data_IF_451109673884
#
_entry.id   IF_451109673884
#
_cell.length_a   1.000
_cell.length_b   1.000
_cell.length_c   1.000
_cell.angle_alpha   90.00
_cell.angle_beta   90.00
_cell.angle_gamma   90.00
#
_symmetry.space_group_name_H-M   'P 1'
#
loop_
_entity.id
_entity.type
_entity.pdbx_description
1 polymer ?
#
# COMPACT_ATOMS: atom_id res chain seq x y z
N UNK A 1 13.28 19.22 2.49
CA UNK A 1 13.70 18.91 1.12
C UNK A 1 12.45 19.36 0.40
N UNK A 2 12.67 19.66 -0.81
CA UNK A 2 11.81 19.90 -1.87
C UNK A 2 11.71 18.83 -2.74
N UNK A 3 10.28 18.27 -2.81
CA UNK A 3 10.40 16.92 -3.76
C UNK A 3 9.23 16.89 -4.36
N UNK A 4 9.80 15.98 -5.55
CA UNK A 4 8.10 15.67 -6.29
C UNK A 4 8.04 14.48 -6.63
N UNK A 5 7.27 13.91 -6.80
CA UNK A 5 7.07 12.66 -6.93
C UNK A 5 5.66 12.06 -8.06
N UNK A 6 5.88 10.80 -8.62
CA UNK A 6 4.63 10.51 -9.54
C UNK A 6 4.22 8.69 -9.39
N UNK A 7 3.16 8.50 -9.03
CA UNK A 7 2.59 7.40 -8.36
C UNK A 7 2.14 6.81 -10.31
N UNK A 8 2.37 5.67 -10.30
CA UNK A 8 1.65 5.01 -11.34
C UNK A 8 1.24 3.38 -11.27
N UNK A 9 -0.14 3.45 -11.05
CA UNK A 9 -0.47 1.83 -11.29
C UNK A 9 -1.28 1.49 -12.41
N UNK A 10 -1.12 0.51 -12.97
CA UNK A 10 -1.90 -0.17 -14.22
C UNK A 10 -3.38 -0.47 -14.00
N UNK A 11 -4.05 -0.86 -12.72
CA UNK A 11 -4.96 -1.18 -11.88
C UNK A 11 -5.89 -0.18 -11.85
N UNK A 12 -6.11 1.25 -12.26
CA UNK A 12 -6.46 2.29 -11.81
C UNK A 12 -6.19 3.04 -10.79
N UNK A 13 -6.40 4.24 -10.23
CA UNK A 13 -6.03 5.24 -9.45
C UNK A 13 -5.68 4.73 -7.81
N UNK A 14 -6.92 3.55 -7.17
CA UNK A 14 -6.62 3.49 -5.88
C UNK A 14 -5.55 3.77 -5.41
N UNK A 15 -4.81 2.42 -5.96
CA UNK A 15 -3.29 2.18 -5.31
C UNK A 15 -2.23 3.09 -5.61
N UNK A 16 -2.10 4.07 -6.71
CA UNK A 16 -1.35 5.53 -6.55
C UNK A 16 -2.19 6.48 -5.72
N UNK A 17 -3.32 7.14 -5.99
CA UNK A 17 -3.42 7.66 -4.70
C UNK A 17 -3.28 7.40 -3.24
N UNK A 18 -3.62 5.89 -2.96
CA UNK A 18 -3.00 5.45 -1.31
C UNK A 18 -1.29 6.32 -1.39
N UNK A 19 -0.67 5.43 -2.74
CA UNK A 19 0.62 6.08 -2.46
C UNK A 19 1.27 7.42 -2.05
N UNK A 20 0.47 7.99 -3.12
CA UNK A 20 0.27 9.37 -2.82
C UNK A 20 -0.04 10.29 -1.45
N UNK A 21 -0.76 9.71 -0.91
CA UNK A 21 -1.20 9.92 0.90
C UNK A 21 -0.26 9.47 1.33
N UNK A 22 0.40 8.23 1.19
CA UNK A 22 1.50 7.97 2.30
C UNK A 22 2.80 8.57 1.50
N UNK A 23 2.73 9.08 0.53
CA UNK A 23 4.22 9.88 0.72
C UNK A 23 4.11 11.12 1.06
N UNK A 24 2.96 12.08 0.89
CA UNK A 24 2.19 13.35 1.52
C UNK A 24 2.26 13.21 3.20
N UNK A 25 1.90 11.98 3.29
CA UNK A 25 1.82 11.80 4.93
C UNK A 25 3.51 11.72 5.79
N UNK A 26 4.47 11.23 5.13
CA UNK A 26 5.30 10.74 5.63
C UNK A 26 6.23 11.81 5.29
N UNK A 27 6.07 12.95 4.35
CA UNK A 27 7.31 14.55 3.77
C UNK A 27 6.52 15.34 5.01
N UNK A 28 5.32 15.10 5.78
CA UNK A 28 4.85 16.38 6.48
C UNK A 28 5.30 15.73 7.69
N UNK A 29 5.44 14.37 7.65
CA UNK A 29 6.47 13.56 9.38
C UNK A 29 7.57 14.29 9.62
N UNK A 30 8.35 14.14 7.95
CA UNK A 30 9.75 14.05 7.86
C UNK A 30 10.02 15.85 8.02
N UNK A 31 9.12 16.49 8.14
CA UNK A 31 9.81 18.58 7.37
C UNK A 31 9.76 18.31 5.99
N UNK A 32 9.63 17.70 5.05
CA UNK A 32 9.65 17.96 3.73
C UNK A 32 8.31 18.53 3.49
N UNK A 33 8.62 19.49 2.24
CA UNK A 33 8.00 19.65 0.78
C UNK A 33 7.79 18.55 0.60
N UNK A 34 6.11 18.04 -0.27
CA UNK A 34 5.99 17.30 -1.51
C UNK A 34 4.86 17.75 -2.22
N UNK A 35 5.05 17.55 -3.53
CA UNK A 35 4.12 17.39 -4.95
C UNK A 35 3.91 16.58 -5.52
N UNK A 36 2.55 15.31 -5.52
CA UNK A 36 2.70 14.45 -5.86
C UNK A 36 1.81 14.30 -7.12
N UNK A 37 1.97 14.05 -8.35
CA UNK A 37 1.28 13.33 -9.78
C UNK A 37 1.26 12.22 -9.47
N UNK A 38 -0.25 11.86 -9.68
CA UNK A 38 -1.52 10.82 -9.62
C UNK A 38 -1.71 10.18 -11.52
N UNK A 39 -0.92 9.19 -12.08
CA UNK A 39 -0.98 8.63 -12.85
C UNK A 39 -1.98 7.32 -12.90
N UNK A 40 -3.06 7.47 -13.69
CA UNK A 40 -3.92 6.11 -13.69
C UNK A 40 -4.54 5.77 -14.96
N UNK A 41 -4.97 5.04 -14.97
CA UNK A 41 -5.84 4.64 -16.75
C UNK A 41 -7.11 5.52 -16.78
N UNK A 42 -7.27 6.60 -15.49
CA UNK A 42 -8.49 7.70 -15.91
C UNK A 42 -7.96 9.06 -16.43
N UNK A 43 -6.07 8.99 -16.64
CA UNK A 43 -5.12 9.89 -16.95
C UNK A 43 -4.47 10.38 -16.07
N UNK A 44 -3.81 11.80 -15.86
CA UNK A 44 -2.86 12.34 -15.03
C UNK A 44 -3.79 13.53 -14.10
N UNK A 45 -3.68 13.03 -12.43
CA UNK A 45 -4.17 14.20 -11.85
C UNK A 45 -3.06 14.77 -10.53
N UNK A 46 -2.84 16.08 -10.67
CA UNK A 46 -2.13 16.97 -9.72
C UNK A 46 -0.73 17.13 -10.75
N UNK A 47 -0.89 17.36 -12.07
CA UNK A 47 0.51 17.24 -12.86
C UNK A 47 1.16 18.60 -12.66
N UNK A 48 2.28 17.76 -12.52
CA UNK A 48 3.94 18.46 -12.06
C UNK A 48 3.70 19.33 -13.30
N UNK A 49 3.99 21.09 -12.73
CA UNK A 49 4.94 22.28 -13.25
C UNK A 49 6.05 21.88 -13.74
N UNK A 50 6.82 22.60 -14.95
CA UNK A 50 8.43 22.16 -14.97
C UNK A 50 8.82 23.20 -14.27
N UNK A 51 8.09 24.11 -13.61
CA UNK A 51 8.71 25.24 -12.83
C UNK A 51 8.82 24.48 -10.85
N UNK A 52 7.78 23.52 -10.76
CA UNK A 52 7.83 22.78 -9.54
C UNK A 52 8.82 21.41 -9.90
N UNK A 53 9.00 20.91 -10.61
CA UNK A 53 10.05 20.01 -10.95
C UNK A 53 11.64 20.95 -10.88
N UNK A 54 11.69 21.67 -11.39
CA UNK A 54 13.36 22.68 -11.16
C UNK A 54 13.50 22.93 -9.93
N UNK A 55 12.62 23.49 -9.23
CA UNK A 55 12.71 23.91 -8.46
C UNK A 55 12.58 22.79 -6.60
N UNK A 56 12.33 21.51 -7.10
CA UNK A 56 12.93 19.88 -6.58
C UNK A 56 14.17 20.14 -5.93
N UNK A 57 14.36 19.48 -5.06
CA UNK A 57 15.69 18.61 -4.67
C UNK A 57 16.12 17.09 -4.96
N UNK A 58 15.17 16.35 -5.18
CA UNK A 58 15.03 15.46 -5.71
C UNK A 58 13.41 14.59 -6.26
N UNK A 59 13.36 13.82 -7.08
CA UNK A 59 11.84 12.90 -7.55
C UNK A 59 11.96 11.65 -7.31
N UNK A 60 10.71 11.21 -6.60
CA UNK A 60 10.35 10.36 -6.45
C UNK A 60 9.24 9.27 -7.18
N UNK A 61 9.83 8.47 -8.31
CA UNK A 61 9.10 7.77 -9.48
C UNK A 61 8.62 6.61 -8.92
N UNK A 62 7.17 6.27 -8.24
CA UNK A 62 7.14 4.81 -7.79
C UNK A 62 5.40 4.43 -8.96
N UNK A 63 5.83 3.67 -9.58
CA UNK A 63 5.24 3.06 -10.81
C UNK A 63 5.06 1.85 -10.69
N UNK A 64 4.22 0.90 -11.07
CA UNK A 64 4.08 -0.78 -12.01
C UNK A 64 4.25 -0.25 -13.48
N UNK A 65 4.38 0.87 -14.07
CA UNK A 65 4.39 1.01 -15.70
C UNK A 65 5.17 1.86 -16.13
N UNK A 66 5.37 2.08 -16.89
CA UNK A 66 6.85 3.14 -17.67
C UNK A 66 5.64 4.22 -17.85
N UNK A 67 6.95 5.14 -16.90
CA UNK A 67 6.79 6.62 -16.82
C UNK A 67 7.98 7.44 -17.62
N UNK A 68 7.36 8.17 -17.98
CA UNK A 68 8.59 9.44 -18.55
C UNK A 68 9.06 10.12 -17.87
N UNK A 69 10.74 9.69 -17.72
CA UNK A 69 11.67 10.59 -16.96
C UNK A 69 12.32 12.13 -17.52
N UNK A 70 11.95 11.91 -19.05
CA UNK A 70 12.82 13.44 -19.53
C UNK A 70 12.12 14.61 -19.11
N UNK A 71 11.49 14.53 -18.37
CA UNK A 71 11.23 15.88 -17.36
C UNK A 71 12.17 16.88 -16.51
N UNK A 72 12.56 15.18 -15.81
CA UNK A 72 13.30 15.28 -14.89
C UNK A 72 14.28 15.11 -15.01
N UNK A 73 14.97 14.75 -15.97
CA UNK A 73 16.48 14.69 -16.42
C UNK A 73 16.70 16.00 -17.07
N UNK A 74 15.81 16.67 -17.50
CA UNK A 74 16.09 17.92 -18.38
C UNK A 74 16.09 19.05 -17.40
N UNK A 75 15.69 19.12 -16.04
CA UNK A 75 15.91 19.48 -14.63
C UNK A 75 17.02 19.06 -14.09
N UNK A 76 18.10 18.22 -14.30
CA UNK A 76 19.12 17.81 -13.47
C UNK A 76 18.79 17.34 -12.06
N UNK A 77 17.33 17.11 -11.84
CA UNK A 77 17.02 16.63 -10.62
C UNK A 77 17.04 15.14 -10.21
N UNK A 78 17.76 14.48 -9.33
CA UNK A 78 18.04 12.92 -9.36
C UNK A 78 16.71 12.52 -8.71
N UNK A 79 16.36 11.37 -9.20
CA UNK A 79 15.38 10.44 -9.43
C UNK A 79 15.53 9.28 -8.72
N UNK A 80 14.45 8.92 -7.75
CA UNK A 80 14.73 7.45 -6.81
C UNK A 80 13.46 6.79 -7.77
N UNK A 81 13.74 5.61 -7.92
CA UNK A 81 12.84 4.50 -8.39
C UNK A 81 12.11 3.45 -7.54
N UNK A 82 10.74 3.64 -7.63
CA UNK A 82 10.30 2.48 -6.52
C UNK A 82 8.97 1.91 -7.31
N UNK A 83 8.27 0.59 -6.60
CA UNK A 83 7.17 0.03 -6.84
C UNK A 83 6.30 0.82 -6.27
N UNK A 84 4.67 1.41 -6.76
CA UNK A 84 4.01 1.74 -5.62
C UNK A 84 3.55 0.93 -4.44
N UNK A 85 3.91 -0.18 -4.60
CA UNK A 85 3.72 -1.17 -3.18
C UNK A 85 4.83 -0.54 -2.50
N UNK A 86 5.67 -0.17 -2.33
CA UNK A 86 7.10 0.75 -1.71
C UNK A 86 6.78 1.63 -1.11
N UNK A 87 6.20 2.72 -1.96
CA UNK A 87 5.31 3.73 -1.39
C UNK A 87 4.58 3.85 -1.01
N UNK A 88 3.55 2.52 -0.69
CA UNK A 88 2.72 2.58 0.75
C UNK A 88 3.79 2.02 1.75
N UNK A 89 4.21 1.02 2.02
CA UNK A 89 4.91 0.33 2.91
C UNK A 89 5.91 0.90 3.47
N UNK A 90 6.82 1.22 2.72
CA UNK A 90 7.92 2.13 3.13
C UNK A 90 8.85 2.96 2.75
N UNK A 91 7.92 4.35 2.98
CA UNK A 91 8.33 5.01 2.31
C UNK A 91 9.02 6.02 2.75
N UNK A 92 9.42 5.60 4.16
CA UNK A 92 10.96 6.45 4.79
C UNK A 92 11.45 6.07 4.29
N UNK A 93 12.22 5.28 3.91
CA UNK A 93 13.52 4.40 2.49
C UNK A 93 13.22 5.02 1.26
N UNK A 94 12.46 5.92 1.01
CA UNK A 94 12.43 6.32 -0.21
C UNK A 94 12.50 8.13 0.07
N UNK A 95 11.81 8.16 1.35
CA UNK A 95 12.51 9.41 1.54
C UNK A 95 14.67 9.70 2.01
N UNK A 96 14.79 8.68 2.54
CA UNK A 96 16.14 8.33 2.73
C UNK A 96 16.82 8.78 1.77
N UNK A 97 16.85 7.53 0.44
CA UNK A 97 17.45 7.24 -0.32
C UNK A 97 17.23 8.83 -1.78
N UNK A 98 16.69 9.48 -1.64
CA UNK A 98 16.09 10.82 -2.27
C UNK A 98 17.16 11.60 -1.45
N UNK A 99 17.58 11.84 -0.10
CA UNK A 99 17.98 12.66 0.86
C UNK A 99 19.85 12.37 0.42
N UNK A 100 19.99 10.99 -0.01
CA UNK A 100 20.94 10.38 -0.65
C UNK A 100 21.32 10.87 -1.99
N UNK A 101 20.66 10.92 -2.69
CA UNK A 101 20.90 11.22 -3.67
C UNK A 101 20.80 12.81 -4.05
N UNK A 102 21.13 13.24 -3.08
CA UNK A 102 21.01 14.75 -3.20
C UNK A 102 22.37 15.45 -2.64
N UNK A 103 22.73 14.50 -1.78
CA UNK A 103 24.28 14.60 -1.28
C UNK A 103 25.34 13.68 -2.08
N UNK A 104 25.12 12.96 -2.69
CA UNK A 104 25.87 12.21 -3.83
C UNK A 104 25.09 12.30 -4.91
N UNK A 105 25.36 13.29 -6.06
CA UNK A 105 24.97 13.62 -7.41
C UNK A 105 24.65 12.52 -8.08
N UNK A 106 24.18 11.02 -7.96
CA UNK A 106 23.85 9.80 -8.76
C UNK A 106 22.57 9.08 -8.47
N UNK A 107 22.17 8.83 -9.67
CA UNK A 107 20.88 8.05 -9.65
C UNK A 107 20.82 6.88 -9.73
N UNK A 108 19.88 6.14 -8.38
CA UNK A 108 20.46 4.92 -7.96
C UNK A 108 19.57 4.29 -8.63
N UNK A 109 19.62 3.71 -9.71
CA UNK A 109 18.93 2.43 -10.09
C UNK A 109 18.69 1.40 -9.14
N UNK A 110 17.44 1.30 -8.49
CA UNK A 110 17.34 -0.49 -8.02
C UNK A 110 17.01 -1.65 -9.39
N UNK A 111 18.17 -2.13 -9.64
CA UNK A 111 17.68 -3.54 -10.20
C UNK A 111 17.93 -4.02 -9.09
N UNK A 112 17.34 -5.35 -8.54
CA UNK A 112 17.48 -6.28 -7.09
C UNK A 112 16.56 -5.39 -6.22
N UNK A 113 15.50 -6.39 -5.62
CA UNK A 113 14.61 -6.03 -5.01
C UNK A 113 14.50 -8.37 -5.04
N UNK A 114 15.50 -8.74 -4.71
CA UNK A 114 14.87 -10.56 -4.43
C UNK A 114 14.62 -10.13 -2.86
N UNK A 115 13.32 -11.04 -2.52
CA UNK A 115 13.69 -11.41 -1.15
C UNK A 115 14.04 -11.70 -0.10
N UNK A 116 13.95 -11.82 1.10
CA UNK A 116 14.13 -12.82 2.30
C UNK A 116 13.24 -12.74 3.34
N UNK A 117 12.38 -13.86 2.97
CA UNK A 117 11.61 -14.21 3.93
C UNK A 117 11.72 -15.25 4.88
N UNK A 118 11.58 -14.54 6.68
CA UNK A 118 11.94 -14.93 7.88
C UNK A 118 11.05 -15.71 8.45
N UNK A 119 10.06 -16.79 8.33
CA UNK A 119 8.97 -17.46 9.42
C UNK A 119 9.35 -18.15 10.62
N UNK A 120 8.45 -18.16 11.75
CA UNK A 120 8.75 -19.09 12.51
C UNK A 120 9.82 -18.57 13.79
N UNK A 121 9.16 -18.90 14.95
CA UNK A 121 8.21 -18.74 15.66
C UNK A 121 8.59 -17.96 17.39
N UNK A 122 7.53 -18.06 17.84
CA UNK A 122 6.03 -18.14 18.50
C UNK A 122 5.35 -17.55 19.44
N UNK A 123 3.87 -17.66 20.29
CA UNK A 123 3.41 -17.64 21.29
C UNK A 123 3.98 -16.35 22.48
N UNK A 124 2.88 -16.55 22.97
CA UNK A 124 1.77 -16.98 23.29
C UNK A 124 0.64 -14.97 23.78
N UNK A 125 -0.59 -15.00 23.70
CA UNK A 125 -1.59 -14.09 23.41
C UNK A 125 -1.84 -13.75 25.27
N UNK A 126 -2.17 -12.88 25.97
CA UNK A 126 -3.02 -12.64 25.90
C UNK A 126 -4.60 -12.56 26.78
N UNK A 127 -4.32 -12.18 28.02
CA UNK A 127 -5.20 -12.65 29.35
C UNK A 127 -6.15 -11.81 29.18
N UNK A 128 -7.59 -12.21 28.75
CA UNK A 128 -8.31 -11.19 29.24
C UNK A 128 -9.86 -12.58 29.70
N UNK A 129 -10.16 -12.41 30.94
CA UNK A 129 -11.35 -12.26 31.74
C UNK A 129 -12.19 -12.85 31.29
N UNK A 130 -12.96 -14.28 32.36
CA UNK A 130 -14.37 -14.51 32.69
C UNK A 130 -15.41 -15.37 31.61
N UNK A 131 -15.13 -16.28 32.15
CA UNK A 131 -16.34 -16.99 32.01
C UNK A 131 -18.03 -17.38 31.35
N UNK A 132 -18.22 -18.07 30.50
CA UNK A 132 -19.49 -18.90 31.07
C UNK A 132 -19.43 -20.19 30.19
N UNK A 133 -19.85 -21.71 30.97
CA UNK A 133 -20.74 -22.57 30.46
C UNK A 133 -20.49 -23.43 28.91
N UNK A 134 -19.65 -24.37 28.63
CA UNK A 134 -19.45 -26.03 28.41
C UNK A 134 -20.58 -26.42 27.53
N UNK A 135 -20.16 -27.32 27.12
CA UNK A 135 -20.56 -28.88 25.99
C UNK A 135 -20.93 -28.90 24.91
N UNK A 136 -19.89 -29.76 24.23
CA UNK A 136 -20.18 -31.05 23.24
C UNK A 136 -19.76 -31.01 21.93
N UNK A 137 -18.50 -31.58 21.35
CA UNK A 137 -18.68 -32.08 20.42
C UNK A 137 -18.89 -32.08 19.20
N UNK A 138 -17.75 -32.15 18.26
CA UNK A 138 -17.85 -33.18 17.16
C UNK A 138 -17.85 -32.79 15.57
N UNK A 139 -16.67 -32.39 14.84
CA UNK A 139 -16.76 -32.69 13.64
C UNK A 139 -17.93 -32.03 12.62
N UNK A 140 -16.96 -31.26 12.05
CA UNK A 140 -16.77 -31.41 10.25
C UNK A 140 -17.82 -30.61 9.70
N UNK A 141 -18.03 -30.05 8.86
CA UNK A 141 -18.95 -29.24 7.78
C UNK A 141 -17.61 -29.77 6.21
N UNK A 142 -18.29 -30.58 5.96
CA UNK A 142 -18.68 -30.63 3.92
C UNK A 142 -19.79 -30.70 4.10
N UNK A 143 -20.13 -30.06 2.83
CA UNK A 143 -21.97 -30.65 1.94
C UNK A 143 -22.49 -29.61 2.63
N UNK A 144 -22.98 -28.21 1.67
CA UNK A 144 -23.91 -28.11 0.92
C UNK A 144 -25.27 -28.39 1.01
N UNK A 145 -25.95 -27.65 0.83
CA UNK A 145 -27.37 -27.86 -0.05
C UNK A 145 -28.57 -28.17 0.56
N UNK A 146 -29.78 -27.16 0.93
CA UNK A 146 -30.38 -27.13 1.32
C UNK A 146 -31.83 -27.37 1.03
N UNK A 147 -32.94 -27.98 1.77
CA UNK A 147 -34.69 -27.84 1.63
C UNK A 147 -35.56 -27.11 2.31
N UNK A 148 -35.99 -26.38 1.15
CA UNK A 148 -37.34 -25.60 2.25
C UNK A 148 -38.20 -26.16 2.93
N UNK A 149 -38.39 -27.26 2.48
CA UNK A 149 -39.83 -27.66 3.15
C UNK A 149 -39.93 -28.71 4.79
N UNK A 150 -38.97 -28.67 5.22
CA UNK A 150 -38.95 -29.22 6.59
C UNK A 150 -38.75 -27.68 7.57
N UNK A 151 -39.68 -26.58 7.09
CA UNK A 151 -40.57 -25.47 8.37
C UNK A 151 -40.90 -25.56 9.15
N UNK A 152 -41.13 -25.57 10.39
CA UNK A 152 -42.28 -25.15 11.00
C UNK A 152 -43.16 -26.17 11.50
N UNK A 153 -43.46 -27.25 11.19
CA UNK A 153 -44.72 -28.29 11.42
C UNK A 153 -44.02 -29.36 12.55
N UNK A 154 -43.12 -29.39 12.52
CA UNK A 154 -42.57 -30.62 13.90
C UNK A 154 -42.87 -29.94 15.22
N UNK A 155 -42.55 -28.87 15.55
CA UNK A 155 -42.64 -28.22 16.74
C UNK A 155 -43.72 -28.27 18.16
N UNK A 156 -45.22 -28.61 17.59
CA UNK A 156 -46.41 -28.47 18.29
C UNK A 156 -46.94 -29.78 18.60
N UNK A 157 -46.67 -31.31 18.30
CA UNK A 157 -47.25 -32.41 18.44
C UNK A 157 -46.60 -33.19 19.78
N UNK A 158 -45.80 -32.84 20.67
CA UNK A 158 -45.63 -33.46 21.81
C UNK A 158 -46.34 -32.58 23.22
N UNK A 159 -47.18 -31.98 23.73
CA UNK A 159 -48.06 -31.49 24.57
C UNK A 159 -49.16 -32.31 24.99
N UNK A 160 -49.74 -33.23 24.30
CA UNK A 160 -50.76 -34.26 24.81
C UNK A 160 -50.23 -35.56 24.30
N UNK A 161 -49.34 -36.50 25.21
CA UNK A 161 -49.68 -37.75 25.59
C UNK A 161 -48.47 -38.57 26.13
#
# INVERSE_FOLDING_TARGET
MKLVAVTSCPTGIAHSQMAAESLEQTAEQLGHEIHVEIQGAMGAENELGKATIADADAAIIAADTAVSRDRFEAADVPVVKATVKAAINDTESLFERASEAVGDGEATDPETAEGEAAASGGSEDGETGSEVGANTEGLSPDQIGGDPRKGLFARVKRRFS
#
